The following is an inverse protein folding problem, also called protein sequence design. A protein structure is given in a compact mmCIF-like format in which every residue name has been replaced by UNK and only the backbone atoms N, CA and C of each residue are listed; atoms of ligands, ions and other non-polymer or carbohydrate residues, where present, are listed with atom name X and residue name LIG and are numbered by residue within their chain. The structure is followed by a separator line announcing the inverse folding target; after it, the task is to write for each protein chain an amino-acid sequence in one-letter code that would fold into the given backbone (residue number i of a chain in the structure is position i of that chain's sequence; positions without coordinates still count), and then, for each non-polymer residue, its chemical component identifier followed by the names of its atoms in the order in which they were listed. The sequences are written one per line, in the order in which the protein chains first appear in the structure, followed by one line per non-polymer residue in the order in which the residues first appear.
data_IF_545283816860
#
_entry.id   IF_545283816860
#
_cell.length_a   1.000
_cell.length_b   1.000
_cell.length_c   1.000
_cell.angle_alpha   90.00
_cell.angle_beta   90.00
_cell.angle_gamma   90.00
#
_symmetry.space_group_name_H-M   'P 1'
#
loop_
_entity.id
_entity.type
_entity.pdbx_description
1 polymer ?
#
# COMPACT_ATOMS: atom_id res chain seq x y z
N UNK A 1 3.80 -13.60 -5.10
CA UNK A 1 3.33 -12.79 -4.31
C UNK A 1 1.85 -13.05 -4.45
N UNK A 2 1.08 -13.47 -3.23
CA UNK A 2 -0.51 -14.06 -3.59
C UNK A 2 -1.08 -12.63 -3.79
N UNK A 3 -1.84 -12.85 -4.84
CA UNK A 3 -3.04 -11.69 -5.51
C UNK A 3 -3.88 -11.45 -4.40
N UNK A 4 -4.57 -11.72 -3.55
CA UNK A 4 -5.30 -11.60 -2.34
C UNK A 4 -4.78 -10.14 -1.53
N UNK A 5 -3.19 -9.91 -1.23
CA UNK A 5 -2.69 -8.99 -1.14
C UNK A 5 -2.64 -7.69 -1.25
N UNK A 6 -2.38 -7.69 -2.42
CA UNK A 6 -2.86 -6.53 -4.02
C UNK A 6 -4.03 -5.94 -4.18
N UNK A 7 -5.10 -6.86 -3.99
CA UNK A 7 -6.38 -6.43 -3.85
C UNK A 7 -6.72 -5.57 -2.77
N UNK A 8 -6.27 -6.43 -1.62
CA UNK A 8 -6.82 -5.63 -0.29
C UNK A 8 -6.11 -4.37 -0.26
N UNK A 9 -4.95 -4.06 -0.46
CA UNK A 9 -4.20 -2.50 -0.58
C UNK A 9 -5.22 -1.82 -1.21
N UNK A 10 -5.47 -1.86 -2.61
CA UNK A 10 -6.92 -1.29 -3.32
C UNK A 10 -8.23 -1.07 -2.74
N UNK A 11 -8.34 -1.64 -2.41
CA UNK A 11 -9.69 -1.63 -1.43
C UNK A 11 -9.58 -0.38 -0.15
N UNK A 12 -8.35 -0.53 0.22
CA UNK A 12 -8.21 0.07 1.70
C UNK A 12 -8.32 1.51 0.70
N UNK A 13 -7.35 1.92 0.09
CA UNK A 13 -7.77 3.12 -0.40
C UNK A 13 -8.61 3.38 -1.14
N UNK A 14 -9.61 2.52 -1.77
CA UNK A 14 -11.13 3.12 -2.67
C UNK A 14 -12.35 2.75 -1.71
N UNK A 15 -12.46 2.03 -0.87
CA UNK A 15 -13.44 1.52 -0.34
C UNK A 15 -13.50 2.14 1.33
N UNK A 16 -12.30 1.83 1.60
CA UNK A 16 -12.03 1.78 3.14
C UNK A 16 -11.62 3.90 3.96
N UNK A 17 -10.65 4.16 2.93
CA UNK A 17 -10.36 5.64 2.91
C UNK A 17 -11.07 6.10 2.52
N UNK A 18 -11.65 6.16 1.20
CA UNK A 18 -12.39 6.70 0.28
C UNK A 18 -11.69 7.80 -0.24
N UNK A 19 -10.39 7.25 -0.93
CA UNK A 19 -9.20 8.72 -1.72
C UNK A 19 -10.55 9.40 -2.35
N UNK A 20 -10.08 10.44 -2.37
CA UNK A 20 -10.35 11.42 -3.61
C UNK A 20 -9.70 12.18 -3.74
N UNK A 21 -9.94 12.87 -5.37
CA UNK A 21 -8.89 13.99 -5.75
C UNK A 21 -8.74 15.30 -4.34
N UNK A 22 -7.35 15.39 -4.64
CA UNK A 22 -7.23 16.32 -3.27
C UNK A 22 -6.58 15.74 -2.05
N UNK A 23 -7.26 14.33 -1.51
CA UNK A 23 -7.08 14.01 -0.36
C UNK A 23 -5.43 13.84 -0.24
N UNK A 24 -5.17 14.36 1.07
CA UNK A 24 -3.87 13.89 1.59
C UNK A 24 -4.13 12.46 2.84
N UNK A 25 -3.19 11.35 2.19
CA UNK A 25 -2.88 9.88 2.78
C UNK A 25 -1.50 10.19 3.58
N UNK A 26 -1.77 9.36 5.25
CA UNK A 26 -0.66 8.58 5.48
C UNK A 26 -0.80 6.96 5.57
N UNK A 27 0.84 6.61 4.88
CA UNK A 27 0.49 5.11 4.93
C UNK A 27 1.67 4.35 5.58
N UNK A 28 1.39 3.75 6.46
CA UNK A 28 2.13 2.92 7.42
C UNK A 28 2.98 1.59 6.57
N UNK A 29 4.07 1.47 6.82
CA UNK A 29 4.92 0.38 6.21
C UNK A 29 5.03 0.78 5.02
N UNK A 30 6.73 0.03 4.16
CA UNK A 30 6.77 0.14 2.42
C UNK A 30 6.98 -1.02 2.22
N UNK A 31 5.64 -1.84 2.77
CA UNK A 31 5.87 -3.38 2.02
C UNK A 31 4.66 -3.53 0.81
N UNK A 32 4.77 -5.08 0.06
CA UNK A 32 4.08 -5.05 -1.04
C UNK A 32 2.51 -4.52 -0.47
N UNK A 33 1.57 -4.75 0.25
CA UNK A 33 0.83 -4.31 -0.02
C UNK A 33 0.36 -2.84 0.28
N UNK A 34 1.18 -2.15 0.97
CA UNK A 34 1.82 -0.47 0.86
C UNK A 34 1.89 -0.46 -0.40
N UNK A 35 2.26 -0.57 -1.43
CA UNK A 35 2.69 0.30 -2.98
C UNK A 35 1.42 -0.17 -3.61
N UNK A 36 0.43 -1.44 -3.43
CA UNK A 36 -1.41 -1.06 -3.90
C UNK A 36 -1.86 0.10 -3.18
N UNK A 37 -1.71 0.64 -2.21
CA UNK A 37 -2.10 1.70 -1.47
C UNK A 37 -1.74 2.87 -2.17
N UNK A 38 -0.52 3.33 -2.20
CA UNK A 38 0.04 4.36 -3.14
C UNK A 38 -0.59 4.13 -4.58
N UNK A 39 -0.42 3.37 -5.40
CA UNK A 39 -0.61 3.48 -6.73
C UNK A 39 -1.99 3.34 -6.80
N UNK A 40 -2.78 2.75 -6.13
CA UNK A 40 -4.30 3.07 -6.05
C UNK A 40 -4.97 4.68 -5.74
N UNK A 41 -4.11 5.17 -4.67
CA UNK A 41 -3.71 6.42 -4.10
C UNK A 41 -3.75 7.50 -5.19
N UNK A 42 -2.73 7.36 -5.65
CA UNK A 42 -2.16 7.98 -7.05
C UNK A 42 -3.20 8.22 -8.20
N UNK A 43 -4.20 6.96 -8.50
CA UNK A 43 -5.19 6.72 -9.22
C UNK A 43 -6.30 7.07 -8.77
N UNK A 44 -6.49 7.21 -7.70
CA UNK A 44 -7.98 7.90 -6.98
C UNK A 44 -7.69 9.95 -6.73
N UNK A 45 -6.55 10.21 -7.47
CA UNK A 45 -6.28 11.53 -7.94
C UNK A 45 -5.54 12.26 -5.84
N UNK A 46 -5.18 11.45 -5.03
CA UNK A 46 -4.41 12.17 -4.03
C UNK A 46 -3.39 13.07 -4.32
N UNK A 47 -3.56 14.31 -3.48
CA UNK A 47 -2.76 15.39 -3.60
C UNK A 47 -1.05 15.06 -3.17
N UNK A 48 -1.59 14.30 -1.85
CA UNK A 48 -0.05 13.69 -0.94
C UNK A 48 -0.22 12.58 -0.30
N UNK A 49 0.96 11.38 -0.44
CA UNK A 49 0.89 10.55 0.14
C UNK A 49 2.21 10.17 0.42
N UNK A 50 1.95 9.91 1.84
CA UNK A 50 3.04 10.25 2.79
C UNK A 50 3.34 8.79 3.07
N UNK A 51 4.38 8.28 3.53
CA UNK A 51 4.93 6.96 3.78
C UNK A 51 5.31 7.29 5.14
N UNK A 52 4.95 6.48 6.22
CA UNK A 52 5.68 6.11 7.45
C UNK A 52 6.29 4.74 7.60
N UNK A 53 7.81 4.79 7.69
CA UNK A 53 8.60 3.45 8.23
C UNK A 53 9.96 3.86 8.90
N UNK A 54 10.43 3.23 9.53
CA UNK A 54 11.54 3.10 9.83
C UNK A 54 12.67 2.94 9.30
N UNK A 55 12.63 2.29 7.81
CA UNK A 55 13.79 2.46 6.57
C UNK A 55 12.87 2.92 5.82
N UNK A 56 13.66 3.78 4.48
CA UNK A 56 13.75 4.49 3.42
C UNK A 56 14.15 3.79 2.54
N UNK A 57 14.33 2.17 2.66
CA UNK A 57 15.26 1.20 1.64
C UNK A 57 14.16 1.55 0.61
N UNK A 58 13.06 1.58 0.15
CA UNK A 58 12.22 1.04 -0.84
C UNK A 58 11.16 3.03 -0.83
N UNK A 59 11.08 4.27 -0.46
CA UNK A 59 11.10 5.49 -1.02
C UNK A 59 11.37 5.38 -1.87
N UNK A 60 12.56 6.23 -2.77
CA UNK A 60 12.65 5.90 -4.13
C UNK A 60 11.95 5.52 -5.04
N UNK A 61 11.87 3.81 -5.12
CA UNK A 61 11.14 3.17 -5.55
C UNK A 61 9.70 3.82 -5.76
N UNK A 62 9.14 3.74 -4.38
CA UNK A 62 7.74 4.58 -4.32
C UNK A 62 7.38 5.53 -4.92
N UNK A 63 8.42 7.08 -5.34
CA UNK A 63 7.96 7.76 -5.65
C UNK A 63 7.36 7.99 -7.09
N UNK A 64 7.54 6.93 -8.39
CA UNK A 64 7.80 6.40 -9.03
C UNK A 64 6.02 6.29 -9.00
N UNK A 65 5.37 5.86 -7.93
CA UNK A 65 4.15 5.36 -7.97
C UNK A 65 3.29 6.56 -6.89
N UNK A 66 4.07 7.69 -6.77
CA UNK A 66 2.90 8.90 -6.31
C UNK A 66 3.17 9.33 -5.15
N UNK A 67 4.02 8.54 -4.24
CA UNK A 67 4.19 8.56 -2.84
C UNK A 67 5.24 9.98 -2.82
N UNK A 68 5.00 11.34 -2.55
CA UNK A 68 5.32 12.56 -2.45
C UNK A 68 6.42 12.34 -0.85
N UNK A 69 5.92 11.83 0.25
CA UNK A 69 6.92 12.05 1.56
C UNK A 69 7.28 10.57 1.79
N UNK A 70 8.07 11.11 2.61
CA UNK A 70 8.46 9.74 3.56
C UNK A 70 8.76 10.61 4.94
N UNK A 71 8.67 9.82 6.29
CA UNK A 71 8.52 10.26 7.04
C UNK A 71 9.12 9.20 8.17
N UNK A 72 9.96 9.23 9.05
CA UNK A 72 10.38 7.88 10.11
C UNK A 72 9.96 8.74 11.30
N UNK A 73 9.02 7.56 11.83
CA UNK A 73 8.83 7.58 13.41
C UNK A 73 9.53 7.99 14.43
N UNK A 74 11.04 7.55 14.16
CA UNK A 74 12.11 7.90 15.01
C UNK A 74 12.42 9.34 14.99
N UNK A 75 12.10 10.05 14.40
CA UNK A 75 12.76 11.38 14.42
C UNK A 75 11.31 12.49 14.46
N UNK A 76 10.21 11.87 14.89
CA UNK A 76 9.05 12.49 15.07
C UNK A 76 8.47 12.74 16.63
N UNK A 77 7.93 13.78 16.50
CA UNK A 77 7.49 13.93 18.16
C UNK A 77 5.94 13.22 18.14
N UNK A 78 5.47 13.02 18.89
CA UNK A 78 3.77 12.59 18.94
C UNK A 78 2.68 13.26 18.51
N UNK A 79 3.46 15.06 17.78
CA UNK A 79 1.93 15.84 17.31
C UNK A 79 1.33 15.39 16.22
N UNK A 80 2.01 14.12 15.35
CA UNK A 80 1.66 13.48 14.09
C UNK A 80 0.17 13.37 14.07
N UNK A 81 -0.16 12.41 15.70
CA UNK A 81 -1.50 11.80 16.05
C UNK A 81 -2.54 13.18 16.74
N UNK A 82 -1.75 13.90 17.23
CA UNK A 82 -2.51 14.89 18.06
C UNK A 82 -3.36 16.07 17.09
N UNK A 83 -3.17 15.95 16.01
CA UNK A 83 -3.80 16.87 14.75
C UNK A 83 -5.48 16.79 14.30
N UNK A 84 -6.37 15.63 15.13
CA UNK A 84 -7.29 15.87 14.31
C UNK A 84 -7.38 14.73 13.51
N UNK A 85 -6.57 13.75 12.66
CA UNK A 85 -6.87 13.01 12.06
C UNK A 85 -7.32 12.26 12.69
N UNK A 86 -8.26 11.78 10.92
CA UNK A 86 -8.59 10.31 11.19
C UNK A 86 -7.84 9.33 10.81
N UNK A 87 -7.84 8.07 11.76
CA UNK A 87 -7.61 6.73 11.63
C UNK A 87 -8.76 6.02 11.07
N UNK A 88 -8.30 5.20 10.23
CA UNK A 88 -8.66 4.32 9.26
C UNK A 88 -7.94 2.73 9.48
N UNK A 89 -8.77 1.46 10.31
CA UNK A 89 -8.00 0.08 10.06
C UNK A 89 -9.25 -0.45 8.79
N UNK A 90 -8.48 -1.60 8.40
CA UNK A 90 -9.06 -2.28 7.32
C UNK A 90 -9.12 -3.75 7.01
N UNK A 91 -10.18 -4.65 7.43
CA UNK A 91 -9.76 -5.87 7.16
C UNK A 91 -10.17 -6.30 5.37
N UNK A 92 -8.91 -6.83 4.48
CA UNK A 92 -9.09 -7.06 3.14
C UNK A 92 -9.14 -5.46 2.50
N UNK A 93 -9.20 -4.51 3.12
CA UNK A 93 -9.54 -3.36 2.33
C UNK A 93 -10.31 -3.51 2.45
N UNK A 94 -11.73 -3.44 3.16
CA UNK A 94 -13.29 -2.78 3.01
C UNK A 94 -13.65 -3.77 1.93
N UNK A 95 -13.17 -4.85 0.90
CA UNK A 95 -13.97 -5.46 0.13
C UNK A 95 -14.91 -6.26 0.27
N UNK A 96 -16.02 -6.23 -0.21
CA UNK A 96 -16.81 -7.22 -0.66
C UNK A 96 -16.73 -8.36 -1.64
N UNK A 97 -16.35 -9.05 -1.51
CA UNK A 97 -15.61 -10.06 -2.11
C UNK A 97 -16.39 -10.23 -3.64
N UNK A 98 -17.81 -10.90 -3.93
CA UNK A 98 -18.52 -11.39 -4.46
C UNK A 98 -18.51 -10.16 -5.20
N UNK A 99 -18.86 -8.56 -4.69
CA UNK A 99 -18.92 -7.75 -5.62
C UNK A 99 -18.04 -7.06 -5.92
N UNK A 100 -16.82 -7.15 -5.27
CA UNK A 100 -15.76 -5.81 -6.04
C UNK A 100 -14.52 -6.90 -6.42
N UNK A 101 -14.81 -8.04 -6.84
CA UNK A 101 -13.31 -8.33 -7.34
C UNK A 101 -13.83 -8.63 -8.78
N UNK A 102 -14.82 -8.74 -8.96
CA UNK A 102 -14.88 -8.87 -10.53
C UNK A 102 -14.57 -7.23 -10.80
N UNK A 103 -15.54 -6.50 -10.17
CA UNK A 103 -14.34 -4.88 -10.72
C UNK A 103 -12.95 -4.74 -11.05
N UNK A 104 -12.61 -5.64 -9.94
CA UNK A 104 -11.18 -5.16 -9.81
C UNK A 104 -10.49 -6.27 -11.13
N UNK A 105 -10.86 -7.16 -11.25
CA UNK A 105 -10.46 -8.17 -12.06
C UNK A 105 -10.44 -7.24 -13.25
N UNK A 106 -11.45 -6.39 -13.70
CA UNK A 106 -11.53 -5.53 -15.12
C UNK A 106 -10.38 -4.23 -15.20
N UNK A 107 -10.47 -3.74 -13.78
CA UNK A 107 -9.13 -2.99 -13.36
C UNK A 107 -7.86 -3.11 -13.67
N UNK A 108 -7.56 -4.60 -13.47
CA UNK A 108 -6.24 -4.91 -13.58
C UNK A 108 -6.40 -5.34 -15.05
N UNK A 109 -7.23 -6.06 -16.38
CA UNK A 109 -7.28 -6.49 -17.15
C UNK A 109 -7.10 -5.08 -18.36
N UNK A 110 -7.78 -3.86 -18.12
CA UNK A 110 -7.84 -2.64 -18.12
C UNK A 110 -6.49 -2.32 -18.06
N UNK A 111 -5.26 -2.65 -17.49
CA UNK A 111 -3.99 -2.13 -17.55
C UNK A 111 -4.21 -0.65 -16.72
N UNK A 112 -5.02 -0.84 -15.63
CA UNK A 112 -5.37 1.00 -15.33
C UNK A 112 -4.26 0.39 -13.76
N UNK A 113 -3.40 -0.90 -13.26
CA UNK A 113 -3.47 -0.82 -12.54
C UNK A 113 -1.91 -1.90 -13.12
N UNK A 114 -0.32 -0.81 -12.67
CA UNK A 114 0.53 -1.27 -13.19
C UNK A 114 1.38 -2.81 -12.40
N UNK A 115 0.39 -4.02 -12.34
CA UNK A 115 0.97 -4.85 -11.43
C UNK A 115 2.59 -5.45 -12.16
N UNK A 116 3.27 -5.59 -12.86
CA UNK A 116 4.36 -6.19 -13.41
C UNK A 116 5.58 -5.34 -12.76
N UNK A 117 5.57 -3.76 -12.37
CA UNK A 117 6.28 -3.31 -11.50
C UNK A 117 6.35 -3.80 -9.85
N UNK A 118 5.39 -5.03 -9.55
CA UNK A 118 5.20 -5.47 -8.17
C UNK A 118 6.08 -7.25 -7.93
N UNK A 119 6.14 -7.48 -9.51
CA UNK A 119 7.11 -8.55 -9.52
C UNK A 119 8.77 -8.32 -9.49
N UNK A 120 9.05 -8.69 -8.79
CA UNK A 120 10.54 -8.59 -8.63
C UNK A 120 11.50 -9.50 -9.07
N UNK A 121 11.04 -11.11 -8.89
CA UNK A 121 11.63 -12.19 -8.88
C UNK A 121 10.96 -12.93 -9.74
N UNK A 122 10.98 -13.85 -10.90
CA UNK A 122 10.44 -14.83 -11.14
C UNK A 122 11.48 -16.31 -10.57
N UNK A 123 10.12 -16.94 -10.12
CA UNK A 123 11.13 -18.20 -9.67
C UNK A 123 10.06 -19.65 -10.19
N UNK A 124 10.44 -20.35 -11.24
CA UNK A 124 10.50 -21.69 -11.13
C UNK A 124 10.12 -22.88 -10.01
N UNK A 125 8.99 -23.42 -10.59
CA UNK A 125 8.48 -24.21 -9.14
C UNK A 125 9.69 -25.30 -8.39
N UNK A 126 10.23 -25.57 -9.40
CA UNK A 126 11.71 -26.36 -9.19
C UNK A 126 12.56 -25.92 -7.97
N UNK A 127 12.74 -24.67 -7.85
CA UNK A 127 13.70 -23.40 -7.17
C UNK A 127 12.83 -23.05 -5.70
N UNK A 128 11.59 -23.43 -5.51
CA UNK A 128 10.59 -22.94 -4.25
C UNK A 128 11.22 -22.20 -3.01
N UNK A 129 12.62 -23.05 -2.83
CA UNK A 129 13.43 -22.74 -1.77
C UNK A 129 14.26 -21.23 -2.23
N UNK A 130 15.03 -21.48 -2.81
CA UNK A 130 15.62 -19.62 -3.18
C UNK A 130 14.67 -18.74 -3.24
N UNK A 131 13.20 -19.31 -3.61
CA UNK A 131 12.52 -18.14 -3.09
C UNK A 131 12.21 -18.15 -1.70
N UNK A 132 12.30 -18.60 -0.97
CA UNK A 132 12.04 -19.11 0.46
C UNK A 132 13.54 -18.05 1.22
N UNK A 133 14.46 -18.30 0.39
CA UNK A 133 15.84 -17.67 0.11
C UNK A 133 15.63 -16.22 0.30
N UNK A 134 15.36 -15.81 -0.80
CA UNK A 134 15.10 -14.20 -1.28
C UNK A 134 14.26 -13.31 -0.65
N UNK A 135 13.02 -14.27 0.22
CA UNK A 135 12.02 -13.60 0.91
C UNK A 135 13.14 -13.05 2.57
N UNK A 136 13.71 -13.85 3.33
CA UNK A 136 14.35 -14.04 4.61
C UNK A 136 15.70 -12.95 4.00
N UNK A 137 16.12 -13.25 2.80
CA UNK A 137 17.36 -12.17 2.92
C UNK A 137 16.61 -10.66 2.39
N UNK A 138 15.34 -10.21 2.28
CA UNK A 138 14.69 -8.60 2.28
C UNK A 138 15.31 -8.45 0.74
N UNK A 139 15.77 -9.57 0.04
CA UNK A 139 16.35 -9.02 -1.44
C UNK A 139 14.83 -8.85 -2.67
N UNK A 140 13.90 -9.43 -2.34
CA UNK A 140 12.54 -9.06 -2.86
C UNK A 140 11.47 -8.03 -2.31
N UNK A 141 11.11 -7.15 -2.93
CA UNK A 141 10.02 -6.69 -2.51
C UNK A 141 9.58 -6.86 -1.07
N UNK A 142 9.25 -6.13 -0.03
CA UNK A 142 9.46 -7.06 1.51
C UNK A 142 7.96 -7.45 1.73
N UNK A 143 8.41 -8.43 2.26
CA UNK A 143 7.16 -9.13 3.20
C UNK A 143 6.67 -8.46 4.39
N UNK A 144 5.53 -7.92 3.82
CA UNK A 144 4.70 -8.08 5.98
C UNK A 144 4.31 -9.51 6.29
N UNK A 145 4.98 -10.44 6.91
CA UNK A 145 4.45 -11.08 7.73
C UNK A 145 3.77 -10.63 8.96
N UNK A 146 2.77 -11.49 8.64
CA UNK A 146 1.70 -11.38 9.65
C UNK A 146 0.13 -10.69 9.29
N UNK A 147 -0.45 -11.18 9.62
CA UNK A 147 -1.94 -10.27 9.59
C UNK A 147 -1.55 -9.43 10.82
N UNK A 148 -1.05 -8.21 10.39
CA UNK A 148 -1.49 -6.99 11.49
C UNK A 148 -2.38 -5.86 10.71
N UNK A 149 -3.48 -5.51 10.98
CA UNK A 149 -4.73 -4.75 10.89
C UNK A 149 -3.70 -3.63 10.86
N UNK A 150 -3.54 -2.62 9.58
CA UNK A 150 -2.85 -1.54 8.85
C UNK A 150 -3.52 -0.40 9.39
N UNK A 151 -3.09 0.46 9.82
CA UNK A 151 -3.35 1.66 10.64
C UNK A 151 -3.21 3.01 9.02
N UNK A 152 -4.28 3.48 8.24
CA UNK A 152 -4.39 3.93 7.20
C UNK A 152 -4.79 5.53 8.24
N UNK A 153 -4.07 6.46 7.83
CA UNK A 153 -4.80 7.83 8.21
C UNK A 153 -5.09 8.66 6.93
N UNK A 154 -6.11 8.95 7.00
CA UNK A 154 -7.32 9.89 6.05
C UNK A 154 -6.89 11.49 6.57
N UNK A 155 -5.73 12.25 6.14
CA UNK A 155 -5.83 13.65 6.69
C UNK A 155 -7.03 14.37 5.79
N UNK A 156 -8.51 14.16 6.38
CA UNK A 156 -9.60 14.88 5.74
C UNK A 156 -9.45 15.97 6.21
N UNK A 157 -8.77 17.52 5.45
CA UNK A 157 -8.94 19.08 5.75
C UNK A 157 -10.54 19.25 5.73
N UNK A 158 -11.11 18.78 5.94
CA UNK A 158 -12.67 19.07 6.38
C UNK A 158 -12.52 20.25 7.07
N UNK A 159 -12.00 21.55 7.27
CA UNK A 159 -12.00 22.88 7.98
C UNK A 159 -12.44 23.86 6.52
#
# INVERSE_FOLDING_TARGET
MKINNLISGVGAAWKAAKVEIGTRVAIFGLGAMGLAIDERARLCGAKRIIRVDLNQYNFEIRKKFGVTDFVNPRNMGTKLLASGKSIMGSLFGGLKPKSDIPILKKCCMDKELQLDAFVTHEVEFEDINKAFDLLHQGKSLPQTYGLRQFCFFRCSDQL
#
